data_IF_825860928180
#
_entry.id   IF_825860928180
#
_cell.length_a   1.000
_cell.length_b   1.000
_cell.length_c   1.000
_cell.angle_alpha   90.00
_cell.angle_beta   90.00
_cell.angle_gamma   90.00
#
_symmetry.space_group_name_H-M   'P 1'
#
loop_
_entity.id
_entity.type
_entity.pdbx_description
1 polymer ?
#
# COMPACT_ATOMS: atom_id res chain seq x y z
N UNK A 1 3.07 13.66 23.64
CA UNK A 1 3.22 14.19 22.18
C UNK A 1 2.02 14.42 21.82
N UNK A 2 1.82 15.40 21.03
CA UNK A 2 0.79 15.84 20.54
C UNK A 2 -0.18 14.81 19.40
N UNK A 3 -1.62 14.33 19.55
CA UNK A 3 -2.09 13.72 18.74
C UNK A 3 -1.87 13.68 17.42
N UNK A 4 -1.59 12.40 16.60
CA UNK A 4 -0.99 12.90 15.14
C UNK A 4 -2.26 13.14 13.95
N UNK A 5 -1.97 13.82 13.09
CA UNK A 5 -2.86 13.80 12.21
C UNK A 5 -3.36 12.10 12.08
N UNK A 6 -4.81 11.74 11.47
CA UNK A 6 -5.81 10.59 11.51
C UNK A 6 -6.22 10.77 10.26
N UNK A 7 -6.69 10.13 9.42
CA UNK A 7 -7.26 9.64 8.41
C UNK A 7 -7.99 8.31 8.13
N UNK A 8 -8.86 7.94 8.38
CA UNK A 8 -9.42 6.93 8.27
C UNK A 8 -10.23 6.45 7.10
N UNK A 9 -10.01 5.36 6.27
CA UNK A 9 -10.32 4.41 5.21
C UNK A 9 -11.54 4.24 5.69
N UNK A 10 -12.03 4.72 4.52
CA UNK A 10 -13.68 3.92 4.33
C UNK A 10 -14.35 3.12 3.16
N UNK A 11 -14.59 1.61 3.13
CA UNK A 11 -14.60 1.12 1.84
C UNK A 11 -16.18 0.15 1.35
N UNK A 12 -16.62 1.25 2.17
CA UNK A 12 -18.34 0.60 1.74
C UNK A 12 -19.13 0.84 0.19
N UNK A 13 -19.83 0.02 -0.04
CA UNK A 13 -20.95 -0.02 -0.92
C UNK A 13 -21.75 0.76 -0.52
N UNK A 14 -23.14 1.27 -1.33
CA UNK A 14 -24.04 2.69 -0.88
C UNK A 14 -24.66 2.36 0.39
N UNK A 15 -25.29 0.76 0.74
CA UNK A 15 -26.13 0.53 1.40
C UNK A 15 -25.52 0.51 2.79
N UNK A 16 -24.62 -0.41 2.87
CA UNK A 16 -23.67 -0.56 4.08
C UNK A 16 -23.09 0.87 4.96
N UNK A 17 -22.36 2.02 3.38
CA UNK A 17 -22.15 3.14 4.03
C UNK A 17 -23.29 3.79 4.34
N UNK A 18 -24.70 3.80 4.02
CA UNK A 18 -25.67 4.86 4.53
C UNK A 18 -25.98 4.12 5.80
N UNK A 19 -25.74 2.88 6.30
CA UNK A 19 -25.78 2.84 7.20
C UNK A 19 -25.31 3.45 9.10
N UNK A 20 -23.88 2.92 8.27
CA UNK A 20 -22.65 3.15 9.12
C UNK A 20 -22.56 4.64 9.49
N UNK A 21 -23.36 5.59 8.77
CA UNK A 21 -23.53 7.22 8.66
C UNK A 21 -24.89 7.17 9.24
N UNK A 22 -26.31 6.34 9.27
CA UNK A 22 -27.49 6.93 9.81
C UNK A 22 -27.42 7.82 11.11
N UNK A 23 -26.25 7.23 11.74
CA UNK A 23 -26.26 7.81 13.62
C UNK A 23 -25.28 9.32 12.84
N UNK A 24 -25.38 10.35 13.84
CA UNK A 24 -24.60 11.12 14.16
C UNK A 24 -23.31 10.49 14.45
N UNK A 25 -22.88 10.00 15.24
CA UNK A 25 -22.11 9.85 16.28
C UNK A 25 -20.79 9.52 15.44
N UNK A 26 -20.53 8.72 14.71
CA UNK A 26 -19.40 8.60 13.50
C UNK A 26 -19.03 9.88 13.21
N UNK A 27 -19.74 11.05 12.47
CA UNK A 27 -19.06 12.24 11.77
C UNK A 27 -18.62 12.67 13.37
N UNK A 28 -19.46 12.89 14.67
CA UNK A 28 -18.80 13.72 15.83
C UNK A 28 -17.91 13.02 16.04
N UNK A 29 -17.89 11.76 16.41
CA UNK A 29 -16.45 11.34 16.22
C UNK A 29 -15.18 11.55 15.48
N UNK A 30 -15.09 11.36 14.33
CA UNK A 30 -14.21 12.21 13.36
C UNK A 30 -14.13 13.63 13.70
N UNK A 31 -15.20 14.75 13.67
CA UNK A 31 -14.54 15.92 14.19
C UNK A 31 -14.00 15.68 15.76
N UNK A 32 -14.30 15.19 16.53
CA UNK A 32 -13.80 15.06 17.82
C UNK A 32 -12.44 14.76 17.64
N UNK A 33 -11.89 13.76 17.11
CA UNK A 33 -10.45 13.50 16.51
C UNK A 33 -9.87 14.88 15.64
N UNK A 34 -10.16 15.33 15.26
CA UNK A 34 -9.98 16.22 14.25
C UNK A 34 -9.18 15.52 12.61
N UNK A 35 -9.87 14.16 12.36
CA UNK A 35 -10.04 13.04 11.48
C UNK A 35 -10.54 13.97 10.18
N UNK A 36 -9.55 13.05 9.32
CA UNK A 36 -10.35 12.85 7.80
C UNK A 36 -10.62 11.68 7.75
N UNK A 37 -11.23 11.49 6.38
CA UNK A 37 -12.15 10.36 5.50
C UNK A 37 -11.00 10.25 4.61
N UNK A 38 -10.62 9.83 4.27
CA UNK A 38 -10.35 8.57 2.86
C UNK A 38 -11.78 7.74 2.49
N UNK A 39 -12.20 8.35 1.68
CA UNK A 39 -13.53 7.70 1.28
C UNK A 39 -13.29 6.37 0.08
N UNK A 40 -13.84 5.59 -0.14
CA UNK A 40 -13.72 4.57 -1.25
C UNK A 40 -14.47 5.27 -2.61
N UNK A 41 -14.62 5.61 -3.62
CA UNK A 41 -15.57 5.61 -4.71
C UNK A 41 -15.15 4.87 -5.64
N UNK A 42 -16.36 4.43 -4.85
CA UNK A 42 -16.69 2.52 -5.52
C UNK A 42 -17.74 2.58 -6.54
N UNK A 43 -18.74 3.87 -6.38
CA UNK A 43 -19.57 4.14 -7.69
C UNK A 43 -19.84 5.42 -7.37
N UNK A 44 -20.77 6.50 -8.55
CA UNK A 44 -20.91 7.69 -8.71
C UNK A 44 -22.61 7.86 -8.11
N UNK A 45 -22.94 7.56 -7.17
CA UNK A 45 -24.20 7.45 -6.39
C UNK A 45 -24.81 8.81 -6.13
N UNK A 46 -25.85 8.95 -6.17
CA UNK A 46 -26.67 10.29 -5.34
C UNK A 46 -26.27 9.80 -4.40
N UNK A 47 -26.49 9.04 -3.33
CA UNK A 47 -25.88 8.61 -1.84
C UNK A 47 -25.04 8.39 -1.73
N UNK A 48 -23.95 8.23 -2.33
CA UNK A 48 -22.65 8.23 -2.15
C UNK A 48 -22.27 10.01 -1.78
N UNK A 49 -23.09 10.89 -3.01
CA UNK A 49 -23.30 12.43 -2.93
C UNK A 49 -23.60 13.13 -1.70
N UNK A 50 -24.66 12.77 -1.27
CA UNK A 50 -24.96 13.58 -0.13
C UNK A 50 -24.68 13.06 1.14
N UNK A 51 -24.09 11.80 1.55
CA UNK A 51 -23.29 11.78 2.06
C UNK A 51 -21.53 12.70 2.25
N UNK A 52 -21.07 12.87 0.90
CA UNK A 52 -19.99 13.83 1.10
C UNK A 52 -20.48 14.66 1.05
N UNK A 53 -21.66 15.94 1.04
CA UNK A 53 -22.45 16.84 1.10
C UNK A 53 -22.42 16.90 3.00
N UNK A 54 -23.02 16.17 3.92
CA UNK A 54 -22.98 15.78 5.08
C UNK A 54 -22.03 15.89 6.15
N UNK A 55 -20.50 15.09 5.41
CA UNK A 55 -19.23 15.77 5.58
C UNK A 55 -18.94 17.22 5.61
N UNK A 56 -19.29 16.90 4.25
CA UNK A 56 -18.54 18.93 3.89
C UNK A 56 -19.37 20.08 5.04
N UNK A 57 -20.41 19.84 5.09
CA UNK A 57 -20.72 20.27 6.03
C UNK A 57 -20.71 20.41 7.60
N UNK A 58 -20.27 19.72 7.55
CA UNK A 58 -19.90 18.82 8.95
C UNK A 58 -18.57 19.60 9.49
N UNK A 59 -17.96 19.70 8.29
CA UNK A 59 -16.38 20.09 8.41
C UNK A 59 -15.22 19.04 8.95
N UNK A 60 -16.08 17.64 8.05
CA UNK A 60 -14.94 16.52 8.29
C UNK A 60 -13.95 16.86 6.97
N UNK A 61 -13.10 17.00 6.36
CA UNK A 61 -12.16 16.71 5.52
C UNK A 61 -11.98 15.52 4.51
N UNK A 62 -12.53 15.45 3.40
CA UNK A 62 -12.64 14.20 2.32
C UNK A 62 -11.87 14.14 1.72
N UNK A 63 -10.92 12.84 1.65
CA UNK A 63 -10.09 12.51 0.40
C UNK A 63 -10.93 11.21 -0.39
N UNK A 64 -11.31 11.65 -1.62
CA UNK A 64 -11.44 10.82 -2.60
C UNK A 64 -10.86 9.64 -2.84
N UNK A 65 -10.40 8.48 -2.51
CA UNK A 65 -9.52 7.54 -2.53
C UNK A 65 -10.53 6.59 -3.46
N UNK A 66 -9.46 6.79 -4.81
CA UNK A 66 -10.81 6.29 -6.38
C UNK A 66 -9.77 4.77 -6.59
N UNK A 67 -11.32 3.97 -6.77
CA UNK A 67 -10.96 2.60 -7.02
C UNK A 67 -12.19 2.45 -8.47
N UNK A 68 -11.33 1.30 -9.00
CA UNK A 68 -12.16 0.85 -10.37
C UNK A 68 -13.51 -0.14 -9.45
N UNK A 69 -14.07 -0.52 -10.75
CA UNK A 69 -15.16 -1.58 -10.79
C UNK A 69 -14.08 -2.66 -10.90
N UNK A 70 -14.24 -4.18 -9.84
CA UNK A 70 -13.50 -5.48 -9.85
C UNK A 70 -13.21 -6.12 -11.05
N UNK A 71 -13.57 -6.10 -12.18
CA UNK A 71 -13.64 -6.53 -13.34
C UNK A 71 -12.64 -5.73 -14.53
N UNK A 72 -12.55 -4.29 -13.75
CA UNK A 72 -10.72 -3.42 -14.17
C UNK A 72 -9.81 -3.59 -13.47
N UNK A 73 -10.02 -4.24 -12.69
CA UNK A 73 -8.59 -4.58 -11.57
C UNK A 73 -8.85 -4.22 -10.25
N UNK A 74 -10.36 -3.41 -9.68
CA UNK A 74 -10.05 -3.15 -8.36
C UNK A 74 -9.28 -1.60 -7.93
N UNK A 75 -8.06 -2.13 -8.10
CA UNK A 75 -7.16 -1.00 -7.34
C UNK A 75 -6.70 -0.33 -8.74
N UNK A 76 -5.80 0.91 -8.79
CA UNK A 76 -4.73 1.31 -9.62
C UNK A 76 -3.79 0.24 -10.01
N UNK A 77 -3.35 0.13 -11.25
CA UNK A 77 -2.22 -0.97 -11.20
C UNK A 77 -1.34 -0.46 -12.67
N UNK A 78 -0.15 -1.54 -12.83
CA UNK A 78 0.49 -1.14 -14.44
C UNK A 78 -0.36 -1.22 -15.61
N UNK A 79 -1.23 -1.89 -15.26
CA UNK A 79 -2.46 -2.92 -16.89
C UNK A 79 -3.44 -1.85 -16.89
N UNK A 80 -3.88 -0.96 -15.84
CA UNK A 80 -5.72 -0.49 -16.21
C UNK A 80 -5.07 1.32 -15.79
N UNK A 81 -4.14 1.23 -15.98
CA UNK A 81 -3.89 3.15 -15.89
C UNK A 81 -4.81 4.05 -16.71
N UNK A 82 -5.25 3.42 -18.08
CA UNK A 82 -5.91 4.17 -19.08
C UNK A 82 -7.14 4.06 -18.46
N UNK A 83 -8.30 3.08 -17.89
CA UNK A 83 -9.23 3.12 -16.54
C UNK A 83 -9.15 3.98 -15.48
N UNK A 84 -8.07 4.27 -14.80
CA UNK A 84 -7.29 5.22 -13.91
C UNK A 84 -7.98 6.28 -14.37
N UNK A 85 -7.02 6.84 -15.17
CA UNK A 85 -7.48 8.01 -16.29
C UNK A 85 -8.89 8.48 -16.52
N UNK A 86 -9.74 7.69 -16.99
CA UNK A 86 -10.95 7.40 -17.21
C UNK A 86 -11.70 7.68 -16.31
N UNK A 87 -11.63 6.78 -14.97
CA UNK A 87 -12.21 7.04 -13.83
C UNK A 87 -12.30 8.25 -13.29
N UNK A 88 -10.69 9.05 -13.54
CA UNK A 88 -10.99 10.57 -12.60
C UNK A 88 -11.52 11.88 -13.43
N UNK A 89 -11.60 11.22 -14.87
CA UNK A 89 -12.40 12.12 -16.05
C UNK A 89 -14.23 11.87 -15.69
N UNK A 90 -14.83 10.82 -15.26
CA UNK A 90 -15.72 10.27 -14.57
C UNK A 90 -15.85 11.05 -13.21
N UNK A 91 -15.42 11.07 -12.18
CA UNK A 91 -15.23 11.48 -10.74
C UNK A 91 -15.08 12.77 -10.67
N UNK A 92 -14.64 13.85 -11.60
CA UNK A 92 -14.36 15.12 -11.82
C UNK A 92 -16.07 15.85 -12.56
N UNK A 93 -16.70 14.93 -13.26
CA UNK A 93 -17.70 15.30 -13.67
C UNK A 93 -18.92 15.23 -12.60
N UNK A 94 -18.76 14.05 -11.78
CA UNK A 94 -19.91 13.62 -11.26
C UNK A 94 -19.43 14.76 -9.86
N UNK A 95 -18.40 15.20 -9.37
CA UNK A 95 -18.05 16.10 -8.29
C UNK A 95 -18.97 17.28 -8.29
N UNK A 96 -18.42 18.07 -10.16
CA UNK A 96 -18.85 18.89 -10.64
C UNK A 96 -20.64 18.99 -10.36
N UNK A 97 -21.22 17.73 -10.86
CA UNK A 97 -22.55 17.88 -11.15
C UNK A 97 -23.29 17.75 -9.33
N UNK A 98 -22.80 17.49 -8.52
CA UNK A 98 -23.00 17.29 -7.08
C UNK A 98 -22.56 18.43 -6.15
N UNK A 99 -21.80 19.31 -7.06
CA UNK A 99 -21.10 20.35 -5.98
C UNK A 99 -20.05 19.95 -5.06
N UNK A 100 -19.37 19.06 -4.87
CA UNK A 100 -18.56 18.43 -3.97
C UNK A 100 -17.68 19.19 -3.80
N UNK A 101 -17.10 19.03 -2.42
CA UNK A 101 -15.84 19.50 -1.83
C UNK A 101 -14.96 18.46 -1.10
N UNK A 102 -13.84 18.36 -1.89
CA UNK A 102 -12.36 17.09 -1.40
C UNK A 102 -11.45 17.82 -0.98
N UNK A 103 -11.21 16.92 -0.14
CA UNK A 103 -9.97 17.74 0.73
C UNK A 103 -8.10 17.06 0.07
N UNK A 104 -8.52 16.04 -0.88
CA UNK A 104 -7.09 15.38 -2.00
C UNK A 104 -7.88 14.60 -2.78
N UNK A 105 -7.05 13.97 -3.38
CA UNK A 105 -7.10 12.86 -4.35
C UNK A 105 -6.24 11.36 -4.09
N UNK A 106 -6.97 10.49 -3.48
CA UNK A 106 -6.01 8.88 -3.04
C UNK A 106 -5.97 7.75 -4.33
N UNK A 107 -4.63 7.56 -4.54
CA UNK A 107 -4.44 6.69 -5.83
C UNK A 107 -3.82 5.48 -4.84
N UNK A 108 -4.60 4.33 -5.48
CA UNK A 108 -4.34 3.49 -4.22
C UNK A 108 -3.83 2.17 -5.44
N UNK A 109 -2.21 2.19 -5.05
CA UNK A 109 -1.78 1.23 -6.22
C UNK A 109 -1.15 0.27 -5.61
N UNK A 110 -2.46 -0.94 -6.28
CA UNK A 110 -1.84 -2.57 -5.85
C UNK A 110 -1.88 -3.45 -6.73
N UNK A 111 -1.81 -4.55 -6.06
CA UNK A 111 -1.90 -5.76 -7.23
C UNK A 111 -3.60 -5.37 -7.73
N UNK A 112 -3.74 -6.16 -9.33
CA UNK A 112 -4.62 -6.46 -9.72
C UNK A 112 -5.32 -8.06 -8.84
N UNK A 113 -6.76 -7.37 -8.55
CA UNK A 113 -7.19 -8.15 -7.56
C UNK A 113 -7.63 -9.98 -7.97
N UNK A 114 -7.59 -9.80 -9.14
CA UNK A 114 -7.81 -11.20 -9.59
C UNK A 114 -6.20 -12.33 -9.71
N UNK A 115 -5.18 -11.19 -9.90
CA UNK A 115 -4.21 -11.73 -9.94
C UNK A 115 -3.77 -12.35 -8.02
N UNK A 116 -4.20 -11.29 -7.10
CA UNK A 116 -3.87 -11.50 -5.89
C UNK A 116 -4.84 -12.69 -5.81
N UNK A 117 -6.13 -13.11 -5.88
CA UNK A 117 -6.94 -14.39 -5.92
C UNK A 117 -6.29 -15.41 -6.37
N UNK A 118 -5.62 -15.21 -7.12
CA UNK A 118 -5.06 -16.18 -8.44
C UNK A 118 -3.80 -16.75 -7.36
N UNK A 119 -2.77 -16.05 -6.79
CA UNK A 119 -2.09 -15.77 -6.55
C UNK A 119 -1.68 -16.55 -4.97
N UNK A 120 -2.89 -16.21 -4.32
CA UNK A 120 -3.51 -16.88 -2.51
C UNK A 120 -4.40 -17.81 -2.94
N UNK A 121 -4.66 -17.87 -3.75
CA UNK A 121 -5.16 -19.98 -4.12
C UNK A 121 -4.36 -20.88 -4.27
N UNK A 122 -4.79 -22.24 -4.25
CA UNK A 122 -3.91 -23.23 -4.32
C UNK A 122 -4.44 -23.57 -6.50
N UNK A 123 -4.89 -22.47 -7.10
CA UNK A 123 -5.00 -22.48 -8.32
C UNK A 123 -4.00 -21.93 -9.17
N UNK A 124 -2.83 -21.41 -8.29
CA UNK A 124 -1.56 -20.50 -9.40
C UNK A 124 -1.10 -21.73 -9.98
N UNK A 125 -1.62 -21.69 -11.38
CA UNK A 125 -1.36 -22.76 -12.76
C UNK A 125 0.08 -22.27 -13.33
N UNK A 126 0.60 -23.18 -13.98
CA UNK A 126 1.55 -23.37 -14.68
C UNK A 126 1.63 -21.88 -15.24
N UNK A 127 0.49 -21.39 -16.13
CA UNK A 127 0.28 -20.16 -16.75
C UNK A 127 0.00 -18.61 -16.04
N UNK A 128 -0.04 -19.11 -15.08
CA UNK A 128 -0.02 -17.83 -13.75
C UNK A 128 1.65 -17.68 -13.85
N UNK A 129 2.56 -18.51 -13.02
CA UNK A 129 4.01 -18.29 -13.28
C UNK A 129 4.77 -18.00 -14.25
N UNK A 130 3.94 -18.43 -16.12
CA UNK A 130 4.24 -17.78 -17.02
C UNK A 130 4.38 -16.20 -17.03
N UNK A 131 3.20 -15.89 -17.13
CA UNK A 131 2.43 -14.70 -16.65
C UNK A 131 3.54 -13.69 -16.22
N UNK A 132 3.44 -13.92 -14.65
CA UNK A 132 4.39 -13.50 -13.69
C UNK A 132 5.77 -13.86 -14.75
N UNK A 133 6.65 -14.56 -15.15
CA UNK A 133 7.78 -14.23 -15.50
C UNK A 133 7.96 -13.78 -17.26
N UNK A 134 6.94 -13.60 -18.03
CA UNK A 134 6.73 -12.61 -18.88
C UNK A 134 7.42 -11.22 -18.69
N UNK A 135 5.76 -10.71 -17.65
CA UNK A 135 6.46 -9.61 -16.97
C UNK A 135 7.53 -9.14 -16.40
N UNK A 136 8.53 -9.84 -15.69
CA UNK A 136 10.16 -9.54 -15.35
C UNK A 136 10.48 -9.03 -16.25
N UNK A 137 10.95 -9.20 -17.91
CA UNK A 137 11.35 -8.71 -18.81
C UNK A 137 10.82 -7.42 -19.63
N UNK A 138 9.91 -7.30 -19.29
CA UNK A 138 8.95 -5.99 -19.60
C UNK A 138 8.91 -4.70 -18.95
N UNK A 139 9.87 -3.79 -19.47
CA UNK A 139 10.67 -2.57 -18.76
C UNK A 139 9.70 -1.64 -19.12
N UNK A 140 9.27 -1.67 -20.55
CA UNK A 140 8.65 -0.78 -21.11
C UNK A 140 7.13 -0.33 -20.23
N UNK A 141 6.69 -1.88 -19.92
CA UNK A 141 5.68 -1.47 -19.36
C UNK A 141 4.93 -0.67 -18.12
N UNK A 142 6.22 -0.89 -17.82
CA UNK A 142 6.65 0.16 -16.45
C UNK A 142 6.58 1.46 -16.92
N UNK A 143 7.44 1.88 -17.29
CA UNK A 143 7.82 3.56 -17.72
C UNK A 143 6.80 3.63 -18.66
N UNK A 144 5.53 3.04 -19.34
CA UNK A 144 4.50 3.42 -19.92
C UNK A 144 3.53 3.88 -18.85
N UNK A 145 3.06 2.99 -17.59
CA UNK A 145 2.47 3.24 -16.36
C UNK A 145 2.51 4.35 -15.81
N UNK A 146 3.97 4.65 -15.45
CA UNK A 146 4.52 5.84 -14.86
C UNK A 146 4.05 7.20 -15.41
N UNK A 147 4.69 6.96 -16.87
CA UNK A 147 4.12 8.07 -17.86
C UNK A 147 2.40 8.95 -17.58
N UNK A 148 1.86 7.51 -17.83
CA UNK A 148 0.40 7.83 -17.87
C UNK A 148 -0.04 7.93 -16.42
N UNK A 149 0.08 7.87 -15.32
CA UNK A 149 -0.32 8.02 -13.57
C UNK A 149 0.90 9.79 -13.37
N UNK A 150 1.68 9.59 -13.58
CA UNK A 150 2.41 11.15 -14.01
C UNK A 150 1.13 12.02 -14.74
N UNK A 151 0.92 12.02 -15.43
CA UNK A 151 -0.15 12.54 -16.44
C UNK A 151 -1.41 12.42 -15.78
N UNK A 152 -1.69 11.78 -15.27
CA UNK A 152 -2.69 11.69 -14.08
C UNK A 152 -3.07 12.22 -12.57
N UNK A 153 -1.55 12.73 -11.99
CA UNK A 153 -1.60 13.18 -11.16
C UNK A 153 -1.38 14.67 -11.78
N UNK A 154 -1.07 15.08 -12.51
CA UNK A 154 -0.64 16.63 -13.30
C UNK A 154 -2.18 17.14 -13.13
N UNK A 155 -2.75 16.14 -14.15
CA UNK A 155 -4.33 16.87 -14.46
C UNK A 155 -4.87 16.89 -13.37
N UNK A 156 -4.76 16.36 -12.08
CA UNK A 156 -5.33 16.24 -10.80
C UNK A 156 -5.15 17.65 -10.17
N UNK A 157 -3.78 17.84 -10.44
CA UNK A 157 -2.89 18.88 -9.52
C UNK A 157 -3.66 20.29 -10.43
N UNK A 158 -4.24 20.37 -11.58
CA UNK A 158 -4.89 20.98 -12.46
C UNK A 158 -5.92 21.72 -12.07
N UNK A 159 -6.27 20.91 -11.35
CA UNK A 159 -7.83 20.99 -10.86
C UNK A 159 -7.76 21.53 -9.35
N UNK A 160 -6.88 21.65 -9.27
CA UNK A 160 -6.57 22.10 -7.56
C UNK A 160 -6.34 21.19 -6.50
N UNK A 161 -6.37 19.72 -6.44
CA UNK A 161 -6.27 18.77 -5.15
C UNK A 161 -4.73 18.22 -5.20
N UNK A 162 -4.39 18.22 -4.18
CA UNK A 162 -3.30 17.38 -3.86
C UNK A 162 -3.58 16.22 -3.73
N UNK A 163 -2.39 15.41 -3.90
CA UNK A 163 -2.78 14.00 -4.28
C UNK A 163 -1.91 12.94 -2.93
N UNK A 164 -2.10 11.99 -2.79
CA UNK A 164 -1.97 10.71 -2.04
C UNK A 164 -1.76 9.36 -2.70
N UNK A 165 -0.68 9.14 -2.52
CA UNK A 165 -0.55 7.29 -2.75
C UNK A 165 -0.17 6.46 -2.27
N UNK A 166 -0.89 5.45 -2.36
CA UNK A 166 -1.04 4.41 -1.08
C UNK A 166 -0.58 2.96 -1.70
N UNK A 167 0.73 2.55 -1.10
CA UNK A 167 1.84 1.94 -1.48
C UNK A 167 2.02 0.37 -0.58
N UNK A 168 2.51 -0.44 -1.38
CA UNK A 168 2.97 -1.63 -0.28
C UNK A 168 4.56 -1.07 -0.05
N UNK A 169 4.67 -1.77 1.12
CA UNK A 169 6.34 -1.25 1.68
C UNK A 169 7.40 -1.65 1.25
N UNK A 170 7.44 -2.62 0.01
CA UNK A 170 8.21 -3.20 -0.51
C UNK A 170 8.85 -2.20 -1.79
N UNK A 171 8.22 -1.03 -1.76
CA UNK A 171 8.38 -0.43 -3.07
C UNK A 171 9.57 0.71 -2.64
N UNK A 172 9.65 0.86 -1.28
CA UNK A 172 11.35 1.33 -0.90
C UNK A 172 12.13 0.61 -0.74
N UNK A 173 12.65 -0.54 -0.50
CA UNK A 173 13.43 -1.20 -1.00
C UNK A 173 13.68 -1.57 -2.60
N UNK A 174 13.06 -1.53 -3.25
CA UNK A 174 12.80 -1.58 -4.48
C UNK A 174 13.73 -0.25 -5.50
N UNK A 175 13.30 0.58 -4.70
CA UNK A 175 13.82 2.65 -4.79
C UNK A 175 15.19 2.75 -4.74
N UNK A 176 15.54 2.28 -3.49
CA UNK A 176 17.06 2.02 -3.05
C UNK A 176 17.92 1.08 -3.80
N UNK A 177 17.37 -0.27 -4.63
CA UNK A 177 18.12 -0.82 -5.52
C UNK A 177 17.83 -0.52 -7.06
N UNK A 178 17.15 0.86 -6.93
CA UNK A 178 16.74 1.35 -8.23
C UNK A 178 16.72 -0.56 -9.14
N UNK A 179 15.92 -0.34 -9.02
CA UNK A 179 15.23 -1.50 -9.78
C UNK A 179 13.98 -1.23 -10.12
N UNK A 180 12.81 -2.16 -10.67
CA UNK A 180 11.69 -2.09 -11.49
C UNK A 180 10.95 -3.42 -11.21
N UNK A 181 11.88 -4.80 -10.53
CA UNK A 181 11.82 -6.15 -10.50
C UNK A 181 10.34 -6.07 -9.88
N UNK A 182 10.00 -5.67 -8.84
CA UNK A 182 8.76 -6.08 -8.14
C UNK A 182 7.56 -5.05 -8.82
N UNK A 183 7.99 -4.27 -9.55
CA UNK A 183 6.70 -3.52 -9.73
C UNK A 183 6.28 -4.68 -11.24
N UNK A 184 7.39 -4.87 -12.18
CA UNK A 184 7.32 -5.74 -12.70
C UNK A 184 6.35 -7.12 -12.58
N UNK A 185 6.79 -7.85 -11.86
CA UNK A 185 6.08 -9.21 -11.20
C UNK A 185 4.87 -9.10 -10.42
N UNK A 186 4.87 -7.71 -9.50
CA UNK A 186 3.65 -7.34 -8.83
C UNK A 186 2.52 -6.68 -10.12
N UNK A 187 2.89 -6.16 -10.71
CA UNK A 187 1.64 -5.35 -11.17
C UNK A 187 1.58 -3.68 -11.02
N UNK A 188 2.48 -3.81 -9.75
CA UNK A 188 2.55 -2.48 -9.12
C UNK A 188 3.47 -1.17 -9.94
N UNK A 189 2.87 -0.18 -9.71
CA UNK A 189 3.71 1.32 -10.30
C UNK A 189 4.01 2.15 -9.40
N UNK A 190 5.52 2.51 -9.29
CA UNK A 190 5.79 3.78 -8.29
C UNK A 190 5.30 4.81 -9.05
N UNK A 191 4.41 5.86 -8.22
CA UNK A 191 4.55 7.44 -8.68
C UNK A 191 5.03 8.55 -7.60
N UNK A 192 5.14 9.55 -8.17
CA UNK A 192 5.16 10.85 -7.01
C UNK A 192 4.24 11.16 -6.52
N UNK A 193 3.74 11.27 -5.15
CA UNK A 193 2.88 12.15 -4.92
C UNK A 193 3.22 13.68 -3.81
N UNK A 194 2.02 14.02 -3.58
CA UNK A 194 2.80 15.00 -2.24
C UNK A 194 2.91 14.43 -1.09
N UNK A 195 2.26 13.15 -0.74
CA UNK A 195 1.95 12.36 0.37
C UNK A 195 1.99 10.88 -0.34
N UNK A 196 2.98 9.99 0.28
CA UNK A 196 3.09 8.79 0.38
C UNK A 196 2.90 8.23 1.65
N UNK A 197 1.60 7.05 1.40
CA UNK A 197 1.39 6.21 2.80
C UNK A 197 1.54 5.13 2.33
N UNK A 198 2.28 4.47 3.11
CA UNK A 198 2.99 3.07 3.34
C UNK A 198 1.74 2.33 3.97
N UNK A 199 1.22 1.21 3.31
CA UNK A 199 0.93 0.50 4.05
C UNK A 199 1.26 -0.43 5.11
N UNK A 200 1.41 -0.44 6.19
CA UNK A 200 2.22 -1.38 7.10
C UNK A 200 1.26 -1.85 8.23
N UNK A 201 0.43 -2.85 7.76
CA UNK A 201 -0.44 -3.30 8.05
C UNK A 201 -0.39 -4.82 8.84
N UNK A 202 0.11 -4.38 10.27
CA UNK A 202 0.41 -5.75 11.04
C UNK A 202 -0.20 -6.75 11.03
N UNK A 203 -1.89 -6.80 11.23
CA UNK A 203 -2.78 -7.81 10.73
C UNK A 203 -1.78 -9.37 9.50
N UNK A 204 -1.44 -8.65 8.62
CA UNK A 204 -0.99 -9.36 7.48
C UNK A 204 0.26 -9.94 7.55
N UNK A 205 1.08 -9.45 8.66
CA UNK A 205 2.43 -9.66 8.85
C UNK A 205 1.78 -10.99 10.09
N UNK A 206 2.37 -11.91 9.89
CA UNK A 206 2.07 -13.10 11.22
C UNK A 206 3.49 -12.65 12.44
N UNK A 207 4.38 -13.11 12.73
CA UNK A 207 5.47 -13.42 13.77
C UNK A 207 6.06 -11.85 13.85
N UNK A 208 6.42 -11.03 13.05
CA UNK A 208 6.89 -9.66 12.97
C UNK A 208 6.53 -8.12 12.27
N UNK A 209 5.03 -8.29 12.69
CA UNK A 209 4.76 -7.11 12.39
C UNK A 209 4.37 -6.29 12.38
N UNK A 210 4.88 -5.50 13.77
CA UNK A 210 5.27 -4.20 14.64
C UNK A 210 6.84 -4.29 14.38
N UNK A 211 7.42 -5.66 14.14
CA UNK A 211 8.77 -5.06 13.41
C UNK A 211 9.17 -4.38 12.19
N UNK A 212 8.09 -4.74 11.37
CA UNK A 212 7.97 -4.35 10.48
C UNK A 212 7.72 -3.08 10.08
N UNK A 213 6.41 -2.48 10.91
CA UNK A 213 5.90 -1.02 11.05
C UNK A 213 6.78 -0.32 11.61
N UNK A 214 7.79 -0.60 12.49
CA UNK A 214 9.33 0.46 13.32
C UNK A 214 10.21 0.26 11.87
N UNK A 215 10.63 -0.92 10.98
CA UNK A 215 11.57 -0.31 10.06
C UNK A 215 11.20 0.35 8.71
N UNK A 216 9.84 0.30 8.63
CA UNK A 216 9.48 1.01 7.09
C UNK A 216 8.66 2.47 7.60
N UNK A 217 8.23 2.74 8.81
CA UNK A 217 7.37 3.59 9.19
C UNK A 217 8.15 5.17 9.04
N UNK A 218 10.04 5.04 9.48
CA UNK A 218 10.75 6.71 9.08
C UNK A 218 10.88 6.81 7.68
N UNK A 219 10.44 6.45 6.68
CA UNK A 219 10.84 6.27 5.46
C UNK A 219 9.21 6.93 4.25
N UNK A 220 8.21 6.26 5.25
CA UNK A 220 6.78 7.06 4.77
C UNK A 220 6.32 8.52 4.91
N UNK A 221 5.60 8.82 4.41
CA UNK A 221 5.12 10.45 5.00
C UNK A 221 4.20 10.06 5.97
N UNK A 222 3.17 9.35 5.75
CA UNK A 222 2.13 8.87 6.38
C UNK A 222 2.18 6.98 6.52
N UNK A 223 1.33 6.76 7.48
CA UNK A 223 1.91 5.15 7.75
C UNK A 223 0.39 4.90 8.00
N UNK A 224 -0.03 3.67 7.46
CA UNK A 224 -1.27 2.55 7.22
C UNK A 224 -1.10 1.72 7.96
N UNK A 225 -2.10 2.09 9.19
CA UNK A 225 -2.48 1.14 10.35
C UNK A 225 -3.68 -0.13 9.93
N UNK A 226 -3.49 -1.19 10.46
CA UNK A 226 -4.70 -1.96 10.58
C UNK A 226 -4.27 -3.59 10.15
N UNK A 227 -5.17 -4.25 9.68
CA UNK A 227 -6.67 -3.87 9.70
C UNK A 227 -7.72 -4.35 10.84
N UNK A 228 -8.23 -3.20 10.92
CA UNK A 228 -9.34 -3.50 11.95
C UNK A 228 -11.02 -3.95 11.53
N UNK A 229 -11.14 -4.40 10.40
CA UNK A 229 -11.79 -4.93 9.53
C UNK A 229 -12.50 -4.30 8.48
N UNK A 230 -13.20 -4.47 7.44
CA UNK A 230 -13.92 -4.25 6.79
C UNK A 230 -13.08 -3.98 5.19
N UNK A 231 -13.23 -3.63 4.08
CA UNK A 231 -12.52 -3.61 3.17
C UNK A 231 -13.39 -4.99 1.96
N UNK A 232 -12.57 -4.86 0.52
CA UNK A 232 -12.88 -5.83 -0.08
C UNK A 232 -12.98 -6.89 -0.22
N UNK A 233 -13.46 -7.46 0.32
CA UNK A 233 -14.13 -9.26 0.15
C UNK A 233 -12.57 -10.00 -0.39
N UNK A 234 -11.62 -10.72 0.38
CA UNK A 234 -10.84 -11.65 0.20
C UNK A 234 -10.77 -12.62 0.72
N UNK A 235 -12.09 -13.37 1.44
CA UNK A 235 -12.04 -14.02 2.26
C UNK A 235 -12.24 -15.95 1.06
N UNK A 236 -12.31 -15.81 0.25
CA UNK A 236 -12.42 -17.16 -0.76
C UNK A 236 -10.58 -17.16 -1.13
N UNK A 237 -9.63 -16.44 -0.72
CA UNK A 237 -8.16 -16.33 -1.12
C UNK A 237 -7.11 -16.37 0.51
N UNK A 238 -8.00 -15.48 1.07
CA UNK A 238 -7.28 -15.32 2.65
C UNK A 238 -8.39 -15.17 3.57
N UNK A 239 -8.02 -15.54 5.11
CA UNK A 239 -8.75 -15.49 6.34
C UNK A 239 -7.43 -14.17 6.91
N UNK A 240 -8.05 -12.75 7.09
CA UNK A 240 -7.68 -11.66 7.43
C UNK A 240 -8.10 -11.61 8.96
N UNK A 241 -7.61 -11.84 9.82
CA UNK A 241 -8.10 -11.57 11.60
C UNK A 241 -7.91 -10.17 11.95
N UNK A 242 -8.97 -9.53 12.53
CA UNK A 242 -9.06 -8.01 12.57
C UNK A 242 -7.81 -7.68 13.48
N UNK A 243 -7.25 -6.87 14.01
CA UNK A 243 -6.07 -6.64 15.09
C UNK A 243 -7.48 -6.39 16.18
N UNK A 244 -6.49 -6.93 17.82
CA UNK A 244 -7.30 -6.39 18.94
C UNK A 244 -7.04 -4.97 19.09
N UNK A 245 -8.00 -4.43 20.07
CA UNK A 245 -7.33 -3.34 20.79
C UNK A 245 -6.30 -2.88 21.31
N UNK A 246 -5.30 -3.68 21.78
CA UNK A 246 -4.06 -4.39 22.36
C UNK A 246 -3.04 -3.85 21.12
N UNK A 247 -3.41 -4.47 20.29
CA UNK A 247 -2.29 -4.94 18.94
C UNK A 247 -2.42 -3.50 18.32
N UNK A 248 -3.93 -3.06 17.60
CA UNK A 248 -3.70 -1.83 17.25
C UNK A 248 -3.17 -0.40 17.81
N UNK A 249 -3.52 -0.35 19.22
CA UNK A 249 -2.88 0.39 20.34
C UNK A 249 -1.70 0.69 20.25
N UNK A 250 -1.03 -0.60 20.34
CA UNK A 250 0.83 -0.54 20.33
C UNK A 250 0.85 0.04 18.94
N UNK A 251 0.56 -0.27 17.39
CA UNK A 251 0.82 0.25 16.58
C UNK A 251 0.75 1.61 16.52
N UNK A 252 -0.34 2.45 16.72
CA UNK A 252 -0.93 3.68 17.03
C UNK A 252 0.47 3.98 17.46
N UNK A 253 0.64 3.81 19.03
CA UNK A 253 2.14 4.06 19.47
C UNK A 253 3.17 4.11 18.86
N UNK A 254 3.60 2.97 18.01
CA UNK A 254 4.76 3.36 17.33
C UNK A 254 4.94 4.34 16.57
N UNK A 255 3.82 4.53 15.89
CA UNK A 255 3.64 5.10 14.97
C UNK A 255 3.83 6.94 15.38
N UNK A 256 3.12 6.86 16.53
CA UNK A 256 3.57 8.56 17.68
C UNK A 256 4.60 7.89 17.78
N UNK A 257 5.52 7.47 18.13
CA UNK A 257 7.17 7.43 18.19
C UNK A 257 8.06 7.89 17.33
N UNK A 258 7.59 7.46 16.19
CA UNK A 258 8.06 7.86 14.49
C UNK A 258 7.66 9.21 14.06
N UNK A 259 7.14 10.13 15.14
CA UNK A 259 6.04 11.09 14.42
C UNK A 259 5.61 10.89 13.12
N UNK A 260 4.86 10.15 12.63
CA UNK A 260 4.19 9.90 11.69
C UNK A 260 2.49 10.25 11.65
N UNK A 261 2.13 10.61 10.86
CA UNK A 261 0.41 10.43 10.49
C UNK A 261 -0.16 9.27 10.63
N UNK A 262 -1.30 9.18 10.68
CA UNK A 262 -1.35 7.58 10.18
C UNK A 262 -2.94 7.72 9.77
N UNK A 263 -2.74 6.25 8.82
CA UNK A 263 -3.83 6.27 8.24
C UNK A 263 -4.61 5.11 8.63
N UNK A 264 -5.85 4.54 9.05
CA UNK A 264 -6.35 3.48 9.99
C UNK A 264 -7.40 2.77 8.44
N UNK A 265 -7.32 1.77 8.19
CA UNK A 265 -7.36 0.77 7.83
C UNK A 265 -8.58 -0.01 8.70
N UNK A 266 -10.33 -0.07 9.07
CA UNK A 266 -10.92 0.71 8.17
C UNK A 266 -11.40 1.64 9.49
N UNK A 267 -12.67 2.82 8.97
CA UNK A 267 -13.17 3.34 9.68
C UNK A 267 -14.73 1.91 10.35
N UNK A 268 -15.57 1.84 8.92
CA UNK A 268 -16.26 0.35 9.51
C UNK A 268 -15.80 -0.46 10.73
N UNK A 269 -14.52 -0.82 10.37
CA UNK A 269 -14.14 -1.84 11.14
C UNK A 269 -13.75 -1.39 12.64
N UNK A 270 -13.51 -0.04 12.98
CA UNK A 270 -13.18 0.72 14.00
C UNK A 270 -14.66 0.89 14.74
N UNK A 271 -15.59 1.52 14.16
CA UNK A 271 -17.11 1.59 14.52
C UNK A 271 -17.73 0.19 15.31
N UNK A 272 -17.38 -1.38 14.44
CA UNK A 272 -17.78 -2.91 14.41
C UNK A 272 -17.49 -3.00 15.80
N UNK A 273 -16.01 -3.04 16.31
CA UNK A 273 -15.05 -2.76 17.26
C UNK A 273 -15.30 -2.03 18.23
N UNK A 274 -16.08 -0.85 18.28
CA UNK A 274 -16.17 -0.18 19.00
C UNK A 274 -14.72 0.79 19.49
N UNK A 275 -13.77 0.78 18.54
CA UNK A 275 -12.03 1.38 18.38
C UNK A 275 -12.52 2.89 18.28
N UNK A 276 -13.09 3.15 17.47
CA UNK A 276 -13.32 4.21 17.44
C UNK A 276 -13.85 5.31 18.71
N UNK A 277 -14.70 5.28 19.50
CA UNK A 277 -14.99 5.64 20.72
C UNK A 277 -14.11 5.83 21.95
N UNK A 278 -13.02 4.77 21.49
CA UNK A 278 -12.09 3.97 22.07
C UNK A 278 -11.16 5.47 21.73
N UNK A 279 -10.29 5.75 21.07
CA UNK A 279 -9.63 7.11 20.26
C UNK A 279 -9.81 8.12 20.48
N UNK A 280 -11.26 8.61 21.19
CA UNK A 280 -11.51 9.80 22.01
C UNK A 280 -11.19 9.72 22.99
N UNK A 281 -10.77 8.92 24.27
CA UNK A 281 -10.09 8.90 25.31
C UNK A 281 -8.78 8.41 25.14
N UNK A 282 -8.02 8.20 23.91
CA UNK A 282 -6.81 7.49 24.16
C UNK A 282 -5.34 8.17 24.22
N UNK A 283 -4.75 7.40 25.25
CA UNK A 283 -3.56 8.47 25.68
C UNK A 283 -2.40 8.36 24.68
N UNK A 284 -2.15 9.99 24.01
CA UNK A 284 -1.28 9.93 23.00
C UNK A 284 -0.37 9.92 23.45
N UNK A 285 0.21 10.05 25.35
CA UNK A 285 1.41 10.19 25.26
C UNK A 285 2.16 9.35 26.14
N UNK A 286 1.28 7.86 25.63
CA UNK A 286 1.68 6.43 26.08
C UNK A 286 2.92 6.19 25.35
N UNK A 287 3.96 5.46 25.81
CA UNK A 287 5.00 5.01 24.54
C UNK A 287 4.64 3.31 24.86
N UNK A 288 5.34 2.17 24.22
CA UNK A 288 5.59 1.51 23.78
C UNK A 288 6.88 0.99 23.52
N UNK A 289 7.45 -0.63 24.02
CA UNK A 289 8.57 -0.76 23.66
C UNK A 289 8.75 -1.19 21.81
N UNK A 290 9.96 -1.08 21.70
CA UNK A 290 10.61 -0.83 20.86
C UNK A 290 10.11 -2.81 20.35
N UNK A 291 9.44 -2.47 19.46
CA UNK A 291 9.37 -4.42 18.87
C UNK A 291 10.93 -4.99 18.66
N UNK A 292 10.67 -6.19 19.22
CA UNK A 292 11.73 -7.25 19.00
C UNK A 292 11.58 -7.55 17.68
N UNK A 293 13.04 -8.16 17.13
CA UNK A 293 13.15 -8.25 15.78
C UNK A 293 13.58 -7.66 14.75
N UNK A 294 13.51 -6.03 14.93
CA UNK A 294 13.81 -5.14 14.02
C UNK A 294 15.47 -4.94 13.21
N UNK A 295 16.11 -5.66 13.99
CA UNK A 295 17.41 -5.83 13.21
C UNK A 295 17.38 -7.09 12.10
N UNK A 296 16.56 -7.87 12.83
CA UNK A 296 16.38 -9.21 11.48
C UNK A 296 15.68 -8.60 10.54
N UNK A 297 14.71 -8.08 10.40
CA UNK A 297 14.25 -7.12 9.53
C UNK A 297 15.30 -5.90 8.68
N UNK A 298 15.40 -6.03 9.29
CA UNK A 298 16.32 -4.81 8.67
C UNK A 298 17.38 -5.30 7.63
N UNK A 299 18.17 -6.47 8.30
CA UNK A 299 18.59 -7.52 7.69
C UNK A 299 18.36 -8.44 6.17
N UNK A 300 16.95 -8.64 6.56
CA UNK A 300 16.02 -8.78 5.07
C UNK A 300 15.85 -7.62 4.71
N UNK A 301 15.95 -6.81 4.71
CA UNK A 301 15.52 -5.41 3.42
C UNK A 301 16.92 -5.02 3.16
N UNK A 302 18.11 -5.22 3.53
CA UNK A 302 19.24 -5.03 2.94
C UNK A 302 19.25 -5.88 2.29
N UNK A 303 19.07 -7.46 2.54
CA UNK A 303 18.99 -8.74 1.23
C UNK A 303 18.26 -8.26 0.25
N UNK A 304 17.08 -8.10 0.70
CA UNK A 304 15.84 -7.99 -0.40
C UNK A 304 16.49 -6.89 -1.76
N UNK A 305 16.69 -5.51 -1.06
CA UNK A 305 17.69 -4.44 -1.86
C UNK A 305 18.52 -5.08 -2.74
N UNK A 306 20.01 -6.16 -1.68
CA UNK A 306 20.46 -6.61 -2.71
C UNK A 306 20.42 -7.16 -3.73
N UNK A 307 19.21 -8.16 -3.81
CA UNK A 307 18.76 -8.72 -4.53
C UNK A 307 17.57 -8.28 -5.60
N UNK A 308 17.41 -7.44 -5.32
CA UNK A 308 16.84 -6.21 -6.53
C UNK A 308 17.80 -5.91 -7.25
N UNK A 309 18.67 -5.74 -6.45
CA UNK A 309 19.53 -4.33 -7.29
C UNK A 309 20.79 -5.43 -8.09
N UNK A 310 20.69 -7.01 -8.08
CA UNK A 310 21.62 -8.10 -8.61
C UNK A 310 20.42 -8.29 -9.79
N UNK A 311 18.96 -8.24 -9.31
CA UNK A 311 18.06 -9.19 -10.53
C UNK A 311 17.86 -7.88 -11.81
N UNK A 312 18.04 -6.56 -11.34
CA UNK A 312 17.92 -5.75 -12.52
C UNK A 312 19.09 -5.70 -13.27
N UNK A 313 19.94 -5.95 -12.83
CA UNK A 313 21.30 -5.92 -13.42
C UNK A 313 22.05 -7.46 -14.02
N UNK A 314 21.41 -8.14 -14.91
CA UNK A 314 21.49 -9.36 -15.62
C UNK A 314 22.90 -9.91 -15.90
N UNK A 315 23.54 -8.62 -16.45
CA UNK A 315 25.18 -8.92 -16.41
C UNK A 315 26.26 -9.12 -15.43
N UNK A 316 25.58 -8.62 -13.94
CA UNK A 316 25.96 -8.98 -12.86
C UNK A 316 26.39 -10.03 -12.70
N UNK A 317 25.18 -10.91 -12.95
CA UNK A 317 24.92 -12.49 -12.95
C UNK A 317 25.94 -12.98 -13.49
N UNK A 318 26.13 -12.90 -15.11
CA UNK A 318 27.10 -13.13 -16.02
C UNK A 318 28.56 -13.23 -15.17
N UNK A 319 28.53 -11.90 -14.97
CA UNK A 319 30.28 -12.07 -14.49
C UNK A 319 30.24 -12.88 -13.35
N UNK A 320 29.75 -12.93 -12.32
CA UNK A 320 29.50 -13.62 -11.33
C UNK A 320 30.14 -15.28 -11.49
N UNK A 321 28.81 -15.50 -12.69
CA UNK A 321 29.30 -16.86 -13.37
C UNK A 321 30.60 -16.78 -14.01
N UNK A 322 30.96 -15.89 -14.64
CA UNK A 322 32.22 -16.25 -15.72
C UNK A 322 33.82 -16.29 -14.37
N UNK A 323 33.21 -15.40 -13.64
CA UNK A 323 34.59 -15.49 -12.28
C UNK A 323 34.90 -16.80 -11.57
N UNK A 324 33.41 -17.11 -11.33
CA UNK A 324 33.92 -18.58 -10.74
C UNK A 324 33.56 -19.62 -11.51
N UNK A 325 33.66 -19.54 -12.97
CA UNK A 325 34.44 -20.47 -14.00
C UNK A 325 36.00 -20.64 -14.14
N UNK A 326 36.35 -18.93 -13.91
CA UNK A 326 37.79 -19.09 -14.06
C UNK A 326 38.52 -19.54 -12.92
N UNK A 327 37.65 -18.96 -11.61
CA UNK A 327 38.40 -19.69 -10.09
C UNK A 327 38.49 -21.10 -10.22
N UNK A 328 37.37 -21.87 -11.00
CA UNK A 328 37.58 -23.32 -10.83
C UNK A 328 38.85 -23.70 -11.80
N UNK A 329 38.99 -23.31 -13.15
CA UNK A 329 40.26 -23.77 -13.86
C UNK A 329 41.25 -23.13 -13.07
N UNK A 330 41.65 -22.01 -12.69
CA UNK A 330 42.61 -22.07 -11.71
C UNK A 330 43.00 -22.81 -10.70
N UNK A 331 41.98 -23.54 -9.78
CA UNK A 331 42.13 -24.58 -8.83
C UNK A 331 42.49 -25.64 -9.72
N UNK A 332 41.65 -25.74 -10.52
CA UNK A 332 42.14 -27.61 -11.47
C UNK A 332 43.88 -27.19 -12.03
N UNK A 333 44.20 -26.26 -12.45
CA UNK A 333 45.58 -25.89 -13.13
C UNK A 333 46.65 -25.87 -11.77
N UNK A 334 46.48 -25.18 -10.66
CA UNK A 334 47.36 -25.74 -9.23
C UNK A 334 47.21 -27.26 -9.03
N UNK A 335 45.95 -27.56 -8.62
CA UNK A 335 45.95 -29.30 -8.71
C UNK A 335 46.23 -30.12 -9.44
N UNK A 336 46.65 -29.70 -11.05
CA UNK A 336 47.88 -30.37 -11.51
C UNK A 336 48.89 -30.41 -11.42
N UNK A 337 49.24 -28.96 -11.29
CA UNK A 337 51.09 -28.60 -10.95
C UNK A 337 51.21 -29.45 -9.49
N UNK A 338 50.32 -29.46 -8.59
CA UNK A 338 51.29 -30.46 -7.73
C UNK A 338 51.12 -31.90 -7.45
N UNK A 339 50.33 -32.02 -8.43
CA UNK A 339 50.58 -33.60 -8.95
C UNK A 339 51.64 -34.02 -9.66
N UNK A 340 51.96 -32.91 -10.45
CA UNK A 340 53.46 -32.94 -11.44
C UNK A 340 54.28 -33.60 -10.67
N UNK A 341 54.54 -32.40 -9.49
CA UNK A 341 55.68 -32.62 -8.70
C UNK A 341 55.92 -33.75 -7.76
N UNK A 342 54.61 -34.29 -7.44
CA UNK A 342 54.92 -35.72 -6.73
C UNK A 342 55.33 -36.64 -7.56
N UNK A 343 55.73 -36.76 -8.39
CA UNK A 343 55.87 -37.71 -9.38
C UNK A 343 57.57 -37.62 -9.78
#
# INVERSE_FOLDING_TARGET
MSQPKLTFFCELSPEPLTKLFDGRFVIDDLKALDATLSLGILDLSEERAELVKRLNKAGVPVIAWLLLPEEDGYWFNIDNHDKAAARYVAFKAWTTQHDLEWAGIGLDIEFDINDLRTALSDSADKSFVKKIFRRLFDKDRVKNAQRSYQALVDLIHADGYPVESYHLPLIVDERRARSTVLQRALGVVDIETEREVLMLYTSMLTDQGDAVLWSYAPEADSVGVGNTGGGVDLSDAIELTPLTWEAFARDLRLCVMQEKPIHIFSLEGCVEQGFLSKLNTFDWDETTAIPNGVEQVEFMRKGLTTLLWVLERPWVILLGLAALIGLGFLFKQTGDRKRKIKK
#
